data_IF_527832402305
#
_entry.id   IF_527832402305
#
_cell.length_a   1.000
_cell.length_b   1.000
_cell.length_c   1.000
_cell.angle_alpha   90.00
_cell.angle_beta   90.00
_cell.angle_gamma   90.00
#
_symmetry.space_group_name_H-M   'P 1'
#
loop_
_entity.id
_entity.type
_entity.pdbx_description
1 polymer ?
#
# COMPACT_ATOMS: atom_id res chain seq x y z
N UNK A 1 -10.61 -12.93 -2.55
CA UNK A 1 -10.89 -11.75 -2.85
C UNK A 1 -9.11 -10.73 -3.28
N UNK A 2 -9.26 -9.76 -3.92
CA UNK A 2 -8.19 -9.09 -4.59
C UNK A 2 -8.11 -8.06 -3.72
N UNK A 3 -6.43 -8.51 -2.74
CA UNK A 3 -6.07 -7.46 -2.03
C UNK A 3 -4.79 -6.44 -2.54
N UNK A 4 -4.82 -5.44 -2.32
CA UNK A 4 -3.47 -4.39 -2.61
C UNK A 4 -2.85 -3.96 -1.34
N UNK A 5 -1.71 -3.85 -1.62
CA UNK A 5 -0.67 -3.55 0.00
C UNK A 5 0.16 -2.72 -1.07
N UNK A 6 0.11 -1.27 -0.13
CA UNK A 6 1.41 -0.28 -0.10
C UNK A 6 2.36 -0.87 0.34
N UNK A 7 4.00 -0.49 0.04
CA UNK A 7 4.71 -1.09 0.77
C UNK A 7 5.66 -0.37 1.73
N UNK A 8 6.06 1.50 1.08
CA UNK A 8 6.29 2.40 2.16
C UNK A 8 5.39 2.96 3.16
N UNK A 9 6.09 2.76 4.46
CA UNK A 9 5.04 3.24 5.73
C UNK A 9 4.04 2.57 5.82
N UNK A 10 4.12 1.37 5.32
CA UNK A 10 2.66 0.31 5.60
C UNK A 10 3.58 -0.87 6.32
N UNK A 11 4.39 -1.80 5.08
CA UNK A 11 4.76 -3.09 5.35
C UNK A 11 5.90 -2.53 6.33
N UNK A 12 6.62 -1.81 6.03
CA UNK A 12 7.84 -1.22 7.04
C UNK A 12 7.70 -0.98 8.14
N UNK A 13 6.45 -0.97 8.54
CA UNK A 13 6.57 -0.53 9.73
C UNK A 13 5.62 -1.47 10.87
N UNK A 14 5.34 -2.35 10.02
CA UNK A 14 4.43 -3.78 10.70
C UNK A 14 4.66 -4.64 10.09
N UNK A 15 5.80 -4.96 9.32
CA UNK A 15 6.11 -6.49 8.89
C UNK A 15 5.76 -7.53 9.52
N UNK A 16 5.78 -7.92 11.24
CA UNK A 16 4.73 -8.81 11.45
C UNK A 16 4.04 -9.36 11.34
N UNK A 17 3.02 -8.07 11.58
CA UNK A 17 1.27 -7.90 11.34
C UNK A 17 1.10 -8.51 9.79
N UNK A 18 1.79 -7.86 8.62
CA UNK A 18 1.61 -8.15 7.31
C UNK A 18 2.50 -9.50 7.03
N UNK A 19 2.86 -9.87 7.49
CA UNK A 19 3.86 -11.29 7.72
C UNK A 19 2.61 -12.21 7.96
N UNK A 20 1.89 -12.35 8.77
CA UNK A 20 1.00 -12.78 9.42
C UNK A 20 -0.24 -12.89 8.07
N UNK A 21 -0.83 -11.76 7.96
CA UNK A 21 -1.92 -10.99 7.11
C UNK A 21 -1.62 -11.95 5.74
N UNK A 22 -0.60 -11.47 5.44
CA UNK A 22 -0.41 -12.08 3.70
C UNK A 22 -0.21 -13.74 3.88
N UNK A 23 0.17 -14.62 4.76
CA UNK A 23 0.07 -15.63 4.58
C UNK A 23 -1.40 -15.95 5.22
N UNK A 24 -2.05 -15.55 5.77
CA UNK A 24 -3.21 -16.70 6.20
C UNK A 24 -4.20 -15.78 4.90
N UNK A 25 -4.02 -14.73 4.02
CA UNK A 25 -4.36 -14.25 2.80
C UNK A 25 -4.28 -15.41 1.72
N UNK A 26 -3.19 -16.12 1.69
CA UNK A 26 -2.90 -16.57 0.55
C UNK A 26 -3.67 -17.96 0.99
N UNK A 27 -3.23 -18.22 2.09
CA UNK A 27 -3.64 -19.85 2.36
C UNK A 27 -5.56 -19.73 1.96
N UNK A 28 -6.16 -18.79 2.38
CA UNK A 28 -7.12 -18.73 2.19
C UNK A 28 -8.30 -18.64 0.17
N UNK A 29 -6.84 -18.63 -0.09
CA UNK A 29 -7.01 -18.60 -2.02
C UNK A 29 -7.03 -17.06 -2.42
N UNK A 30 -6.47 -16.27 -2.01
CA UNK A 30 -6.90 -14.77 -2.03
C UNK A 30 -5.55 -14.29 -2.96
N UNK A 31 -5.92 -13.38 -3.81
CA UNK A 31 -4.42 -13.11 -4.30
C UNK A 31 -3.96 -11.43 -3.84
N UNK A 32 -2.79 -11.63 -3.46
CA UNK A 32 -2.19 -10.50 -3.12
C UNK A 32 -0.98 -9.68 -3.72
N UNK A 33 -1.54 -8.28 -3.86
CA UNK A 33 -0.43 -7.61 -4.68
C UNK A 33 -0.32 -6.86 -4.24
N UNK A 34 1.38 -5.93 -4.28
CA UNK A 34 2.08 -5.07 -3.63
C UNK A 34 2.03 -3.78 -4.62
N UNK A 35 1.80 -2.76 -3.82
CA UNK A 35 1.80 -1.73 -5.30
C UNK A 35 2.78 -0.33 -4.67
N UNK A 36 4.00 -0.57 -5.54
CA UNK A 36 4.78 0.53 -5.01
C UNK A 36 4.93 1.85 -5.74
N UNK A 37 5.32 2.88 -5.22
CA UNK A 37 6.05 3.81 -6.10
C UNK A 37 7.31 4.02 -6.10
N UNK A 38 8.60 3.01 -6.64
CA UNK A 38 9.59 2.96 -6.68
C UNK A 38 10.15 2.98 -8.00
N UNK A 39 11.21 3.23 -8.11
CA UNK A 39 11.77 2.80 -9.16
C UNK A 39 11.69 1.61 -9.74
N UNK A 40 11.52 0.90 -10.71
CA UNK A 40 11.46 -0.10 -11.40
C UNK A 40 13.07 -1.16 -11.33
N UNK A 41 14.06 -0.20 -11.40
CA UNK A 41 15.22 -0.93 -11.28
C UNK A 41 15.58 -1.07 -10.11
N UNK A 42 15.00 -0.39 -8.80
CA UNK A 42 15.30 -1.51 -7.78
C UNK A 42 14.52 -2.56 -7.60
N UNK A 43 13.92 -3.63 -8.38
CA UNK A 43 13.15 -4.63 -8.31
C UNK A 43 13.48 -5.60 -7.31
N UNK A 44 14.94 -6.05 -7.52
CA UNK A 44 15.28 -7.36 -6.93
C UNK A 44 15.54 -6.79 -5.68
N UNK A 45 16.30 -5.18 -5.22
CA UNK A 45 16.28 -4.78 -3.72
C UNK A 45 14.78 -5.46 -3.31
N UNK A 46 13.48 -4.60 -3.64
CA UNK A 46 12.55 -4.62 -3.08
C UNK A 46 12.04 -5.87 -2.87
N UNK A 47 11.90 -7.01 -3.73
CA UNK A 47 11.66 -8.17 -3.45
C UNK A 47 12.50 -8.95 -2.33
N UNK A 48 13.59 -8.52 -2.30
CA UNK A 48 14.58 -9.17 -1.09
C UNK A 48 14.24 -8.04 0.17
N UNK A 49 13.75 -7.52 0.11
CA UNK A 49 13.00 -6.54 1.31
C UNK A 49 11.65 -7.15 1.60
N UNK A 50 11.00 -7.44 0.82
CA UNK A 50 9.75 -8.15 0.93
C UNK A 50 9.51 -9.93 1.55
N UNK A 51 10.94 -10.33 0.94
CA UNK A 51 11.32 -11.48 1.39
C UNK A 51 11.58 -11.64 3.32
N UNK A 52 12.75 -10.81 3.48
CA UNK A 52 13.21 -10.50 4.52
C UNK A 52 12.13 -10.41 5.33
N UNK A 53 10.85 -9.84 5.11
CA UNK A 53 10.16 -9.07 5.99
C UNK A 53 8.61 -10.54 6.39
N UNK A 54 9.29 -11.51 5.40
CA UNK A 54 8.36 -12.18 5.44
C UNK A 54 6.89 -12.31 4.72
N UNK A 55 6.54 -11.10 4.07
CA UNK A 55 5.49 -11.06 2.98
C UNK A 55 5.32 -11.88 2.05
N UNK A 56 4.46 -12.71 1.87
CA UNK A 56 3.58 -13.28 0.68
C UNK A 56 3.39 -12.42 -0.29
N UNK A 57 3.19 -12.75 -1.09
CA UNK A 57 2.28 -11.85 -2.43
C UNK A 57 2.82 -12.57 -3.67
N UNK A 58 1.58 -12.25 -4.29
CA UNK A 58 1.23 -13.22 -6.00
C UNK A 58 2.12 -12.09 -6.86
N UNK A 59 2.19 -10.74 -6.94
CA UNK A 59 2.44 -9.67 -7.87
C UNK A 59 3.26 -8.44 -7.48
N UNK A 60 4.11 -7.75 -7.99
CA UNK A 60 4.64 -6.27 -7.60
C UNK A 60 4.21 -5.55 -8.65
N UNK A 61 3.86 -4.59 -8.20
CA UNK A 61 3.58 -3.62 -9.42
C UNK A 61 3.80 -2.10 -9.18
N UNK A 62 5.04 -1.43 -10.03
CA UNK A 62 5.52 -0.09 -9.84
C UNK A 62 4.76 0.99 -10.77
N UNK A 63 4.45 1.47 -9.31
CA UNK A 63 3.75 3.03 -10.05
C UNK A 63 4.44 3.85 -10.53
N UNK A 64 3.95 4.74 -11.13
CA UNK A 64 4.29 6.41 -12.14
C UNK A 64 4.65 7.16 -11.28
N UNK A 65 3.47 7.05 -10.42
CA UNK A 65 3.16 8.15 -9.72
C UNK A 65 2.66 7.84 -8.11
N UNK A 66 2.00 8.35 -7.69
CA UNK A 66 1.24 8.67 -6.02
C UNK A 66 0.01 8.04 -7.06
N UNK A 67 -0.24 8.86 -7.66
CA UNK A 67 -1.95 8.64 -8.11
C UNK A 67 -2.09 7.36 -8.96
N UNK A 68 -1.17 6.93 -9.72
CA UNK A 68 -1.31 5.60 -10.38
C UNK A 68 -1.65 4.89 -9.83
N UNK A 69 -1.40 4.40 -8.62
CA UNK A 69 -1.93 3.41 -7.22
C UNK A 69 -3.42 3.37 -7.73
N UNK A 70 -4.30 4.27 -8.34
CA UNK A 70 -5.43 4.13 -8.06
C UNK A 70 -5.52 3.57 -9.63
N UNK A 71 -4.77 3.57 -10.60
CA UNK A 71 -5.05 3.11 -12.14
C UNK A 71 -4.96 1.66 -11.87
N UNK A 72 -4.14 1.76 -11.07
CA UNK A 72 -3.16 -0.01 -10.64
C UNK A 72 -4.58 -0.48 -10.14
N UNK A 73 -4.97 -0.21 -9.10
CA UNK A 73 -5.88 -1.18 -8.29
C UNK A 73 -6.99 -1.12 -9.00
N UNK A 74 -7.59 -0.45 -10.51
CA UNK A 74 -8.67 -0.68 -11.02
C UNK A 74 -8.49 -1.83 -11.85
N UNK A 75 -7.10 -1.71 -12.55
CA UNK A 75 -6.46 -2.38 -13.21
C UNK A 75 -6.74 -4.17 -13.10
N UNK A 76 -6.21 -4.24 -11.72
CA UNK A 76 -6.00 -5.54 -10.94
C UNK A 76 -7.25 -5.95 -10.43
N UNK A 77 -8.38 -4.85 -10.65
CA UNK A 77 -10.00 -5.34 -9.53
C UNK A 77 -9.27 -5.66 -8.52
N UNK A 78 -8.55 -4.90 -7.22
CA UNK A 78 -8.27 -4.57 -6.06
C UNK A 78 -9.62 -4.83 -5.36
N UNK A 79 -9.85 -5.68 -4.59
CA UNK A 79 -11.50 -5.39 -3.72
C UNK A 79 -11.10 -4.64 -2.47
N UNK A 80 -9.88 -5.06 -1.87
CA UNK A 80 -9.38 -4.44 -0.51
C UNK A 80 -8.03 -3.98 -0.94
N UNK A 81 -7.94 -2.32 -0.58
CA UNK A 81 -6.46 -1.88 -0.61
C UNK A 81 -6.04 -1.04 1.00
N UNK A 82 -5.05 -1.36 1.20
CA UNK A 82 -4.28 -0.48 2.58
C UNK A 82 -3.13 0.38 1.90
N UNK A 83 -3.37 1.47 1.91
CA UNK A 83 -2.34 2.99 2.16
C UNK A 83 -2.24 3.91 2.92
N UNK A 84 -1.51 4.89 3.43
CA UNK A 84 -1.59 5.89 4.37
C UNK A 84 -1.73 7.69 3.41
N UNK A 85 -1.54 7.57 2.20
CA UNK A 85 -1.62 8.62 1.50
C UNK A 85 -3.24 8.70 0.65
N UNK A 86 -3.24 9.89 0.92
CA UNK A 86 -4.66 10.43 0.05
C UNK A 86 -4.61 10.53 -1.28
N UNK A 87 -3.59 10.53 -1.61
CA UNK A 87 -2.96 10.81 -3.38
C UNK A 87 -3.26 9.83 -3.79
N UNK A 88 -2.83 8.67 -2.89
CA UNK A 88 -2.61 7.11 -3.70
C UNK A 88 -4.05 6.55 -3.51
N UNK A 89 -5.17 7.25 -2.70
CA UNK A 89 -6.63 6.32 -3.20
C UNK A 89 -7.67 6.98 -3.97
N UNK A 90 -7.63 8.16 -3.66
CA UNK A 90 -8.54 9.20 -4.61
C UNK A 90 -8.85 8.79 -5.84
N UNK A 91 -7.78 7.98 -6.83
CA UNK A 91 -8.52 7.66 -7.97
C UNK A 91 -8.90 6.28 -8.00
N UNK A 92 -9.16 5.48 -6.89
CA UNK A 92 -9.30 4.21 -6.37
C UNK A 92 -10.66 3.54 -6.60
N UNK A 93 -11.11 3.09 -7.71
CA UNK A 93 -12.74 2.75 -7.79
C UNK A 93 -13.81 2.44 -6.93
N UNK A 94 -14.95 2.62 -6.93
CA UNK A 94 -15.75 2.68 -6.01
C UNK A 94 -16.10 1.23 -5.65
N UNK A 95 -15.61 0.04 -6.38
CA UNK A 95 -15.89 -1.58 -6.11
C UNK A 95 -14.56 -1.40 -5.26
N UNK A 96 -13.32 -0.56 -4.55
CA UNK A 96 -12.43 -1.19 -3.67
C UNK A 96 -12.78 -0.19 -2.52
N UNK A 97 -12.47 -1.23 -1.77
CA UNK A 97 -12.68 -0.93 -0.24
C UNK A 97 -11.41 -0.71 0.85
N UNK A 98 -11.17 0.82 0.58
CA UNK A 98 -9.46 1.26 1.44
C UNK A 98 -9.37 1.28 2.68
N UNK A 99 -8.31 0.48 3.38
CA UNK A 99 -8.25 0.67 4.82
C UNK A 99 -7.02 1.71 4.40
N UNK A 100 -7.74 3.00 4.95
CA UNK A 100 -6.39 4.06 5.08
C UNK A 100 -5.76 3.85 6.78
N UNK A 101 -4.43 3.93 6.52
CA UNK A 101 -3.76 3.77 7.46
C UNK A 101 -3.10 5.10 8.55
N UNK A 102 -3.47 4.88 9.26
CA UNK A 102 -3.08 6.21 10.76
C UNK A 102 -1.28 6.05 10.31
N UNK A 103 -0.91 7.05 10.51
CA UNK A 103 0.88 7.05 10.94
C UNK A 103 1.18 8.56 11.15
N UNK A 104 2.58 8.83 11.83
CA UNK A 104 2.65 10.02 11.91
C UNK A 104 2.69 11.00 10.88
N UNK A 105 2.99 10.73 9.09
CA UNK A 105 3.24 11.31 8.35
C UNK A 105 1.79 12.17 7.88
N UNK A 106 0.98 11.25 7.96
CA UNK A 106 -0.92 11.71 7.51
C UNK A 106 -1.80 12.39 9.12
N UNK A 107 -1.42 12.13 10.19
CA UNK A 107 -1.88 12.42 11.42
C UNK A 107 -1.33 13.24 12.45
N UNK A 108 -1.62 14.35 13.03
CA UNK A 108 -1.48 15.48 13.79
C UNK A 108 -1.80 14.41 14.96
N UNK A 109 -1.05 14.12 15.69
CA UNK A 109 -1.46 13.11 17.21
C UNK A 109 -1.63 14.34 18.05
N UNK A 110 -0.90 15.36 18.19
CA UNK A 110 -1.05 16.73 19.12
C UNK A 110 -2.31 16.93 18.75
N UNK A 111 -2.75 17.48 17.79
CA UNK A 111 -3.89 17.88 17.60
C UNK A 111 -5.59 17.35 17.44
N UNK A 112 -4.83 15.74 17.31
CA UNK A 112 -5.76 15.03 17.11
C UNK A 112 -6.71 14.78 15.21
N UNK A 113 -6.02 15.37 14.64
CA UNK A 113 -6.50 15.49 13.25
C UNK A 113 -5.94 14.83 12.00
N UNK A 114 -6.29 14.98 11.33
CA UNK A 114 -5.57 14.16 9.62
C UNK A 114 -5.05 15.57 9.10
N UNK A 115 -4.24 15.10 8.26
CA UNK A 115 -3.04 16.28 7.58
C UNK A 115 -3.85 16.20 6.13
N UNK A 116 -4.31 17.69 6.02
CA UNK A 116 -4.78 18.02 4.35
C UNK A 116 -3.53 17.45 3.06
N UNK A 117 -4.06 17.11 1.84
CA UNK A 117 -3.51 16.42 1.05
C UNK A 117 -2.02 17.92 0.68
N UNK A 118 -2.89 18.89 0.96
CA UNK A 118 -1.99 20.04 0.52
C UNK A 118 -1.02 20.01 1.38
N UNK A 119 -1.10 19.57 2.52
CA UNK A 119 -0.21 20.05 3.36
C UNK A 119 1.19 19.22 3.61
N UNK A 120 0.56 17.82 3.03
CA UNK A 120 1.69 16.89 2.94
C UNK A 120 2.44 16.97 1.40
N UNK A 121 1.88 17.63 0.93
CA UNK A 121 2.39 18.18 -0.66
C UNK A 121 3.27 18.71 -0.34
N UNK A 122 3.28 20.11 0.67
CA UNK A 122 4.48 20.70 1.07
C UNK A 122 5.73 20.20 1.78
N UNK A 123 5.37 18.93 2.38
CA UNK A 123 6.04 18.53 3.31
C UNK A 123 7.36 17.49 2.15
N UNK A 124 7.17 17.49 1.56
CA UNK A 124 7.37 16.56 0.43
C UNK A 124 8.64 17.23 -0.51
#
# INVERSE_FOLDING_TARGET
MRIGLDLDGRLDERPDFFAFLTAALRSGGHFVAVLTYRDPASQAKTEAQLSGWGVAYDEIHFARSLSDKGRLCRELAIDVYFDDQDECVVGVGEKTTVFKIRNGGNFDFGEQKWLSIAKLTRLL
#
